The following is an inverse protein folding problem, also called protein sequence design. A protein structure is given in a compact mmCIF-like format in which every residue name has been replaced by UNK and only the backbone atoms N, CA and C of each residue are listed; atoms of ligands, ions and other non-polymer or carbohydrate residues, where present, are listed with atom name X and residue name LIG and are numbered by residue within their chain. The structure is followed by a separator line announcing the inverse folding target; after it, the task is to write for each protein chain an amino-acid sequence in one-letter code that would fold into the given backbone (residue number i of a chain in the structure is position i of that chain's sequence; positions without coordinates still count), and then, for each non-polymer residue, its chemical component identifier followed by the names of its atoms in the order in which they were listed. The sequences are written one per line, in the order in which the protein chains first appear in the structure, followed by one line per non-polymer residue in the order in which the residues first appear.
data_IF_579221259685
#
_entry.id   IF_579221259685
#
_cell.length_a   1.000
_cell.length_b   1.000
_cell.length_c   1.000
_cell.angle_alpha   90.00
_cell.angle_beta   90.00
_cell.angle_gamma   90.00
#
_symmetry.space_group_name_H-M   'P 1'
#
loop_
_entity.id
_entity.type
_entity.pdbx_description
1 polymer ?
#
# COMPACT_ATOMS: atom_id res chain seq x y z
N UNK A 1 16.89 12.97 13.50
CA UNK A 1 18.55 13.83 12.99
C UNK A 1 19.46 12.84 12.47
N UNK A 2 20.11 13.33 11.24
CA UNK A 2 21.03 12.79 11.31
C UNK A 2 22.78 13.97 10.31
N UNK A 3 23.75 13.72 10.57
CA UNK A 3 24.81 14.34 9.49
C UNK A 3 24.21 14.85 8.29
N UNK A 4 24.30 16.05 7.44
CA UNK A 4 23.67 16.69 6.51
C UNK A 4 23.69 15.48 5.01
N UNK A 5 25.35 15.05 5.10
CA UNK A 5 25.72 14.12 4.19
C UNK A 5 24.43 12.52 4.29
N UNK A 6 24.72 11.88 5.11
CA UNK A 6 23.38 10.57 5.56
C UNK A 6 22.21 11.16 5.44
N UNK A 7 21.36 12.00 5.52
CA UNK A 7 20.22 12.90 5.52
C UNK A 7 19.73 12.85 4.20
N UNK A 8 20.97 13.67 3.21
CA UNK A 8 20.66 13.41 1.91
C UNK A 8 20.24 12.13 1.28
N UNK A 9 21.72 11.18 1.75
CA UNK A 9 21.59 10.05 1.07
C UNK A 9 20.30 9.42 1.17
N UNK A 10 19.53 9.27 2.36
CA UNK A 10 18.17 8.24 2.59
C UNK A 10 16.60 8.94 1.81
N UNK A 11 17.62 10.43 1.83
CA UNK A 11 15.94 11.38 1.45
C UNK A 11 15.05 10.48 0.03
N UNK A 12 15.68 10.39 -0.84
CA UNK A 12 15.27 10.10 -1.87
C UNK A 12 14.46 8.84 -1.71
N UNK A 13 14.97 7.77 -0.88
CA UNK A 13 14.04 6.08 -0.59
C UNK A 13 13.62 6.90 -0.05
N UNK A 14 13.43 7.69 1.41
CA UNK A 14 12.45 7.54 2.02
C UNK A 14 11.44 8.21 1.63
N UNK A 15 11.29 9.29 1.46
CA UNK A 15 10.54 10.00 0.12
C UNK A 15 9.47 9.12 -0.44
N UNK A 16 10.28 8.46 -1.26
CA UNK A 16 9.63 7.73 -2.60
C UNK A 16 8.97 6.39 -2.01
N UNK A 17 9.12 5.58 -0.66
CA UNK A 17 8.43 4.32 -0.16
C UNK A 17 7.55 5.19 1.06
N UNK A 18 7.54 6.22 1.36
CA UNK A 18 6.43 6.82 2.15
C UNK A 18 5.30 7.62 1.06
N UNK A 19 5.52 8.62 0.03
CA UNK A 19 4.91 9.04 -0.73
C UNK A 19 3.87 7.91 -1.19
N UNK A 20 4.44 6.67 -2.25
CA UNK A 20 3.95 5.79 -2.66
C UNK A 20 2.66 5.07 -1.66
N UNK A 21 3.01 4.31 -0.93
CA UNK A 21 2.34 3.88 0.37
C UNK A 21 1.25 4.60 0.96
N UNK A 22 1.79 5.81 1.90
CA UNK A 22 0.72 6.88 1.92
C UNK A 22 -0.65 7.05 0.62
N UNK A 23 -0.07 7.54 -0.16
CA UNK A 23 -1.27 7.71 -1.71
C UNK A 23 -2.09 6.37 -1.86
N UNK A 24 -1.87 5.26 -1.79
CA UNK A 24 -2.91 4.29 -1.61
C UNK A 24 -3.31 4.05 -0.47
N UNK A 25 -2.83 3.99 0.28
CA UNK A 25 -3.68 4.28 2.05
C UNK A 25 -5.15 5.01 1.94
N UNK A 26 -4.64 6.13 1.79
CA UNK A 26 -5.69 7.48 1.57
C UNK A 26 -6.69 7.16 0.69
N UNK A 27 -6.01 6.66 -0.67
CA UNK A 27 -7.54 6.20 -1.73
C UNK A 27 -7.98 5.14 -1.69
N UNK A 28 -7.30 4.03 -0.46
CA UNK A 28 -8.11 3.44 -0.03
C UNK A 28 -9.58 3.92 0.52
N UNK A 29 -8.94 4.37 1.89
CA UNK A 29 -9.70 4.87 3.13
C UNK A 29 -10.73 5.70 2.25
N UNK A 30 -10.48 6.92 1.48
CA UNK A 30 -11.84 7.17 0.13
C UNK A 30 -12.48 6.38 -0.14
N UNK A 31 -12.53 5.36 -1.03
CA UNK A 31 -13.24 4.49 -1.30
C UNK A 31 -13.93 3.68 -0.15
N UNK A 32 -13.24 3.48 1.33
CA UNK A 32 -14.24 2.92 2.39
C UNK A 32 -15.22 3.60 2.67
N UNK A 33 -14.56 4.79 3.19
CA UNK A 33 -15.98 5.87 3.27
C UNK A 33 -16.88 6.36 2.21
N UNK A 34 -16.42 6.28 0.88
CA UNK A 34 -17.56 6.20 -0.20
C UNK A 34 -18.57 4.71 -0.35
N UNK A 35 -17.98 3.72 0.20
CA UNK A 35 -18.70 2.06 0.21
C UNK A 35 -19.27 1.77 1.17
N UNK A 36 -19.02 2.61 2.47
CA UNK A 36 -19.64 2.23 3.89
C UNK A 36 -18.94 0.77 4.19
N UNK A 37 -18.89 0.51 5.54
CA UNK A 37 -18.46 -0.51 6.47
C UNK A 37 -18.86 -1.75 5.84
N UNK A 38 -20.32 -2.52 5.05
CA UNK A 38 -20.87 -3.03 5.06
C UNK A 38 -20.09 -3.99 3.75
N UNK A 39 -19.88 -2.71 2.93
CA UNK A 39 -19.28 -3.31 1.70
C UNK A 39 -18.33 -4.27 1.73
N UNK A 40 -17.81 -5.11 0.79
CA UNK A 40 -16.70 -5.68 0.49
C UNK A 40 -15.53 -5.53 -0.31
N UNK A 41 -14.68 -4.71 -0.16
CA UNK A 41 -13.49 -4.52 -0.68
C UNK A 41 -12.02 -4.95 -1.28
N UNK A 42 -12.24 -5.01 -1.94
CA UNK A 42 -10.83 -5.83 -2.94
C UNK A 42 -10.06 -5.18 -3.47
N UNK A 43 -8.85 -5.46 -3.38
CA UNK A 43 -7.73 -5.16 -4.20
C UNK A 43 -7.10 -6.13 -5.49
N UNK A 44 -7.33 -5.52 -6.66
CA UNK A 44 -7.14 -6.27 -8.11
C UNK A 44 -5.79 -5.48 -9.03
N UNK A 45 -5.29 -4.38 -8.20
CA UNK A 45 -4.32 -3.84 -8.89
C UNK A 45 -3.10 -4.71 -9.08
N UNK A 46 -2.43 -5.65 -8.94
CA UNK A 46 -1.21 -6.32 -9.00
C UNK A 46 -0.82 -6.13 -10.24
N UNK A 47 -1.66 -6.69 -11.73
CA UNK A 47 -1.43 -6.63 -12.86
C UNK A 47 -0.96 -5.41 -14.01
N UNK A 48 -1.13 -4.58 -12.99
CA UNK A 48 -0.97 -2.89 -13.35
C UNK A 48 -0.14 -2.24 -12.36
N UNK A 49 -0.05 -2.96 -11.13
CA UNK A 49 1.07 -2.40 -10.43
C UNK A 49 2.67 -1.90 -11.30
N UNK A 50 3.25 -0.68 -10.97
CA UNK A 50 4.50 -0.10 -11.54
C UNK A 50 5.83 -1.20 -11.53
N UNK A 51 5.99 -1.90 -10.24
CA UNK A 51 6.44 -3.37 -10.18
C UNK A 51 5.82 -3.89 -9.12
N UNK A 52 6.57 -5.43 -9.52
CA UNK A 52 6.06 -6.47 -8.17
C UNK A 52 6.78 -5.66 -7.01
N UNK A 53 7.13 -5.11 -6.80
CA UNK A 53 7.68 -4.91 -5.38
C UNK A 53 6.56 -3.75 -4.74
N UNK A 54 5.91 -3.11 -5.94
CA UNK A 54 5.11 -1.27 -5.80
C UNK A 54 4.07 -2.33 -5.41
N UNK A 55 3.45 -3.62 -6.05
CA UNK A 55 2.42 -4.13 -6.10
C UNK A 55 2.37 -5.70 -4.83
N UNK A 56 3.03 -5.27 -4.17
CA UNK A 56 3.40 -5.42 -2.77
C UNK A 56 2.68 -4.99 -1.69
N UNK A 57 3.66 -3.40 -1.95
CA UNK A 57 2.98 -2.51 -1.08
C UNK A 57 2.19 -1.77 -1.47
N UNK A 58 1.21 -1.60 -2.53
CA UNK A 58 0.19 -1.13 -2.71
C UNK A 58 -0.95 -1.79 -2.68
N UNK A 59 -0.88 -3.75 -2.20
CA UNK A 59 -1.76 -4.44 -1.89
C UNK A 59 -1.80 -4.54 -0.11
N UNK A 60 -0.45 -4.11 0.28
CA UNK A 60 -0.75 -4.05 1.97
C UNK A 60 -1.29 -2.49 2.39
N UNK A 61 -0.70 -0.77 1.76
CA UNK A 61 -1.61 -0.23 1.80
C UNK A 61 -2.68 0.22 1.87
N UNK A 62 -3.46 -0.73 0.53
CA UNK A 62 -5.01 -0.82 0.04
C UNK A 62 -5.55 -1.56 1.63
N UNK A 63 -4.85 -2.66 1.81
CA UNK A 63 -5.97 -3.08 3.38
C UNK A 63 -5.92 -2.47 4.63
N UNK A 64 -4.57 -1.94 4.56
CA UNK A 64 -3.91 -1.23 5.57
C UNK A 64 -5.16 0.29 5.97
N UNK A 65 -5.83 0.56 4.36
CA UNK A 65 -6.33 2.30 4.13
C UNK A 65 -8.03 1.46 4.51
N UNK A 66 -8.31 0.26 4.29
CA UNK A 66 -10.17 -0.12 4.88
C UNK A 66 -10.14 -1.32 3.83
N UNK A 67 -9.40 -1.70 3.02
CA UNK A 67 -9.94 -3.06 1.66
C UNK A 67 -9.87 -4.31 2.59
N UNK A 68 -10.25 -5.02 2.67
CA UNK A 68 -10.79 -6.54 2.68
C UNK A 68 -9.84 -7.42 2.51
N UNK A 69 -9.57 -7.67 1.32
CA UNK A 69 -8.54 -8.53 0.72
C UNK A 69 -7.81 -8.27 -0.53
N UNK A 70 -6.90 -9.12 -0.69
CA UNK A 70 -6.10 -8.88 -2.09
C UNK A 70 -5.76 -9.97 -3.11
N UNK A 71 -5.85 -10.02 -4.33
CA UNK A 71 -5.38 -10.45 -4.97
C UNK A 71 -3.75 -11.15 -4.82
N UNK A 72 -3.17 -10.57 -4.21
CA UNK A 72 -1.71 -10.46 -3.92
C UNK A 72 -1.44 -11.57 -2.85
N UNK A 73 -1.68 -12.64 -3.41
CA UNK A 73 -0.90 -13.90 -2.69
C UNK A 73 -0.08 -13.62 -1.84
N UNK A 74 1.45 -13.47 -2.19
CA UNK A 74 2.47 -13.18 -1.40
C UNK A 74 2.27 -11.93 -0.43
N UNK A 75 1.63 -11.06 -1.13
CA UNK A 75 1.13 -9.67 0.61
C UNK A 75 -0.02 -9.99 1.61
N UNK A 76 -0.91 -10.88 1.26
CA UNK A 76 -1.86 -11.98 1.87
C UNK A 76 -1.07 -12.67 2.46
N UNK A 77 0.20 -13.45 2.04
CA UNK A 77 0.85 -14.51 2.91
C UNK A 77 1.70 -13.86 4.12
N UNK A 78 2.21 -12.76 3.40
CA UNK A 78 3.07 -12.02 4.55
C UNK A 78 2.53 -11.38 6.00
N UNK A 79 1.03 -11.17 5.62
CA UNK A 79 0.19 -10.24 6.39
C UNK A 79 -0.60 -11.25 7.05
N UNK A 80 -0.31 -12.33 7.03
CA UNK A 80 -1.70 -13.54 7.56
C UNK A 80 -3.15 -12.72 7.04
N UNK A 81 -3.51 -12.63 5.85
CA UNK A 81 -4.62 -12.19 5.39
C UNK A 81 -5.30 -13.61 4.46
N UNK A 82 -6.22 -14.02 4.32
CA UNK A 82 -6.84 -14.44 3.16
C UNK A 82 -6.73 -13.61 1.82
N UNK A 83 -6.22 -14.43 0.79
CA UNK A 83 -6.31 -13.71 -0.54
C UNK A 83 -7.20 -13.43 -1.00
#
# INVERSE_FOLDING_TARGET
EAPLWQAQLVETYILNAINYQTLIATKAARIRDVAGKESILLEFGTRRAFSPQASIWAARAALAGGFDATSNVLAALKLGRKP
#
